data_IF_823752859392
#
_entry.id   IF_823752859392
#
_cell.length_a   1.000
_cell.length_b   1.000
_cell.length_c   1.000
_cell.angle_alpha   90.00
_cell.angle_beta   90.00
_cell.angle_gamma   90.00
#
_symmetry.space_group_name_H-M   'P 1'
#
loop_
_entity.id
_entity.type
_entity.pdbx_description
1 polymer ?
#
# COMPACT_ATOMS: atom_id res chain seq x y z
N UNK A 1 36.24 -12.23 -32.87
CA UNK A 1 35.24 -12.95 -32.35
C UNK A 1 34.55 -12.20 -31.91
N UNK A 2 33.45 -11.08 -32.04
CA UNK A 2 32.28 -10.06 -30.96
C UNK A 2 31.40 -11.18 -30.54
N UNK A 3 31.07 -11.55 -29.22
CA UNK A 3 30.21 -12.06 -28.60
C UNK A 3 28.95 -11.70 -28.56
N UNK A 4 28.16 -11.70 -29.47
CA UNK A 4 27.00 -11.15 -29.15
C UNK A 4 26.54 -11.17 -28.27
N UNK A 5 26.49 -10.47 -27.08
CA UNK A 5 25.34 -10.62 -25.99
C UNK A 5 23.57 -10.62 -26.25
N UNK A 6 23.34 -11.48 -26.70
CA UNK A 6 21.77 -11.46 -26.88
C UNK A 6 21.30 -11.32 -25.91
N UNK A 7 20.68 -9.71 -25.48
CA UNK A 7 20.16 -10.23 -24.79
C UNK A 7 18.42 -10.78 -25.14
N UNK A 8 18.32 -11.58 -24.16
CA UNK A 8 16.97 -12.47 -24.03
C UNK A 8 15.27 -11.29 -24.13
N UNK A 9 15.12 -11.77 -25.15
CA UNK A 9 13.64 -11.23 -25.47
C UNK A 9 12.82 -10.93 -24.52
N UNK A 10 12.09 -9.43 -23.94
CA UNK A 10 12.18 -8.18 -22.39
C UNK A 10 10.87 -8.79 -21.93
N UNK A 11 9.97 -9.94 -22.48
CA UNK A 11 8.92 -10.81 -21.90
C UNK A 11 8.88 -11.88 -22.42
N UNK A 12 9.28 -12.83 -21.13
CA UNK A 12 8.84 -14.49 -21.87
C UNK A 12 6.94 -14.77 -22.16
N UNK A 13 7.33 -15.30 -23.44
CA UNK A 13 5.97 -15.57 -23.86
C UNK A 13 6.02 -16.90 -24.08
N UNK A 14 4.79 -17.90 -23.81
CA UNK A 14 4.67 -19.06 -24.17
C UNK A 14 4.08 -19.13 -25.82
N UNK A 15 4.72 -19.94 -25.81
CA UNK A 15 4.62 -20.58 -27.81
C UNK A 15 3.73 -21.62 -27.65
N UNK A 16 3.71 -22.18 -26.71
CA UNK A 16 2.85 -23.55 -26.57
C UNK A 16 1.63 -23.44 -24.93
N UNK A 17 1.26 -24.49 -24.89
CA UNK A 17 0.51 -24.20 -23.59
C UNK A 17 0.84 -25.22 -22.20
N UNK A 18 0.92 -24.70 -21.18
CA UNK A 18 1.65 -25.24 -19.85
C UNK A 18 0.64 -25.96 -18.97
N UNK A 19 0.41 -27.06 -18.89
CA UNK A 19 -0.38 -27.33 -17.78
C UNK A 19 -1.38 -28.53 -17.90
N UNK A 20 -2.65 -28.47 -17.53
CA UNK A 20 -3.94 -29.83 -17.09
C UNK A 20 -4.39 -29.89 -18.73
N UNK A 21 -3.73 -31.10 -19.54
CA UNK A 21 -3.95 -31.25 -20.91
C UNK A 21 -3.10 -30.63 -21.60
N UNK A 22 -1.94 -29.83 -22.03
CA UNK A 22 -1.88 -29.06 -22.28
C UNK A 22 -0.15 -29.46 -23.00
N UNK A 23 0.03 -28.77 -24.03
CA UNK A 23 1.18 -29.27 -24.75
C UNK A 23 2.64 -30.20 -24.36
N UNK A 24 2.93 -29.06 -22.81
CA UNK A 24 3.91 -29.11 -21.88
C UNK A 24 5.21 -29.30 -22.84
N UNK A 25 5.65 -28.52 -23.46
CA UNK A 25 7.15 -27.96 -23.80
C UNK A 25 7.70 -28.66 -22.03
N UNK A 26 8.84 -29.17 -22.53
CA UNK A 26 10.23 -29.12 -21.48
C UNK A 26 10.26 -27.79 -20.78
N UNK A 27 10.49 -27.29 -21.96
CA UNK A 27 11.54 -25.94 -21.52
C UNK A 27 10.45 -24.84 -21.14
N UNK A 28 9.41 -24.69 -21.74
CA UNK A 28 8.48 -23.82 -21.16
C UNK A 28 7.74 -23.88 -19.68
N UNK A 29 7.41 -25.47 -19.43
CA UNK A 29 7.02 -25.85 -18.14
C UNK A 29 7.91 -25.50 -17.14
N UNK A 30 9.85 -26.28 -17.40
CA UNK A 30 10.53 -25.61 -16.59
C UNK A 30 10.40 -24.27 -16.47
N UNK A 31 10.10 -23.10 -17.35
CA UNK A 31 10.02 -21.74 -17.15
C UNK A 31 9.07 -21.44 -16.32
N UNK A 32 7.67 -21.68 -16.70
CA UNK A 32 6.24 -22.14 -15.70
C UNK A 32 7.12 -22.10 -14.22
N UNK A 33 7.46 -23.18 -13.90
CA UNK A 33 7.72 -24.22 -12.83
C UNK A 33 8.92 -23.02 -11.59
N UNK A 34 9.84 -22.64 -12.57
CA UNK A 34 10.44 -21.18 -12.15
C UNK A 34 10.17 -19.59 -11.80
N UNK A 35 9.00 -19.64 -12.71
CA UNK A 35 8.38 -18.44 -11.95
C UNK A 35 6.99 -18.80 -10.63
N UNK A 36 6.61 -19.75 -11.01
CA UNK A 36 5.57 -19.83 -9.40
C UNK A 36 6.21 -20.18 -8.13
N UNK A 37 7.66 -20.30 -8.26
CA UNK A 37 8.59 -20.96 -7.50
C UNK A 37 8.86 -19.30 -6.64
N UNK A 38 9.62 -18.80 -7.73
CA UNK A 38 9.68 -17.23 -7.33
C UNK A 38 8.95 -16.23 -7.26
N UNK A 39 7.68 -16.55 -7.49
CA UNK A 39 6.55 -15.83 -7.40
C UNK A 39 6.01 -16.64 -5.80
N UNK A 40 6.50 -17.19 -4.98
CA UNK A 40 6.34 -17.42 -3.58
C UNK A 40 5.76 -18.48 -3.31
N UNK A 41 5.05 -19.33 -4.23
CA UNK A 41 3.97 -20.23 -4.53
C UNK A 41 4.55 -21.73 -3.19
N UNK A 42 5.79 -21.90 -2.95
CA UNK A 42 6.33 -22.47 -1.68
C UNK A 42 6.56 -21.79 -0.06
N UNK A 43 6.17 -20.11 -0.53
CA UNK A 43 6.28 -20.18 1.28
C UNK A 43 5.09 -19.40 1.35
N UNK A 44 4.16 -19.54 0.22
CA UNK A 44 2.34 -19.02 0.67
C UNK A 44 1.94 -20.42 1.14
N UNK A 45 2.18 -21.95 0.40
CA UNK A 45 1.46 -22.95 0.80
C UNK A 45 2.23 -23.89 1.34
N UNK A 46 3.77 -23.89 1.36
CA UNK A 46 4.06 -25.17 2.01
C UNK A 46 4.61 -26.14 1.03
N UNK A 47 4.26 -26.18 -0.34
CA UNK A 47 4.10 -27.07 -1.31
C UNK A 47 5.22 -26.89 -2.26
N UNK A 48 6.01 -27.67 -2.49
CA UNK A 48 7.95 -27.16 -2.79
C UNK A 48 7.09 -28.01 -4.71
N UNK A 49 7.59 -27.19 -5.69
CA UNK A 49 7.66 -27.78 -7.14
C UNK A 49 9.20 -27.85 -7.23
N UNK A 50 9.60 -28.72 -7.86
CA UNK A 50 11.07 -28.88 -8.58
C UNK A 50 10.97 -28.33 -10.21
N UNK A 51 11.68 -27.35 -10.40
CA UNK A 51 11.84 -27.19 -12.03
C UNK A 51 12.40 -28.25 -13.22
N UNK A 52 12.00 -29.18 -13.41
CA UNK A 52 12.34 -29.89 -13.62
C UNK A 52 12.33 -30.48 -15.45
N UNK A 53 11.32 -29.36 -15.61
CA UNK A 53 10.53 -29.42 -16.58
C UNK A 53 9.12 -30.67 -17.01
N UNK A 54 9.01 -31.11 -15.95
CA UNK A 54 7.92 -32.21 -16.23
C UNK A 54 6.59 -31.67 -15.18
N UNK A 55 5.29 -31.74 -16.81
CA UNK A 55 4.53 -31.24 -15.84
C UNK A 55 3.33 -31.87 -15.15
N UNK A 56 3.96 -31.73 -13.41
CA UNK A 56 3.28 -33.38 -12.86
C UNK A 56 2.22 -32.40 -12.13
N UNK A 57 1.42 -33.21 -11.27
CA UNK A 57 0.51 -32.26 -10.69
C UNK A 57 0.47 -31.44 -9.65
N UNK A 58 1.57 -31.47 -9.06
CA UNK A 58 2.20 -30.35 -8.20
C UNK A 58 2.20 -29.19 -9.13
N UNK A 59 2.79 -29.37 -10.15
CA UNK A 59 2.84 -28.12 -11.22
C UNK A 59 1.05 -27.85 -11.67
N UNK A 60 0.76 -28.67 -12.29
CA UNK A 60 -1.23 -28.21 -12.05
C UNK A 60 -1.75 -27.66 -11.42
N UNK A 61 -1.35 -27.76 -10.18
CA UNK A 61 -2.33 -27.55 -8.56
C UNK A 61 -1.41 -26.07 -8.13
N UNK A 62 -0.24 -25.79 -8.73
CA UNK A 62 0.59 -24.45 -8.44
C UNK A 62 -0.44 -24.14 -9.55
N UNK A 63 -0.30 -24.03 -10.42
CA UNK A 63 -1.29 -23.21 -11.85
C UNK A 63 -2.73 -22.92 -11.11
N UNK A 64 -3.12 -23.86 -10.88
CA UNK A 64 -4.69 -24.05 -10.18
C UNK A 64 -4.87 -23.19 -9.48
N UNK A 65 -3.55 -23.13 -8.62
CA UNK A 65 -3.26 -22.15 -7.12
C UNK A 65 -3.37 -20.36 -7.37
N UNK A 66 -2.32 -20.43 -8.55
CA UNK A 66 -2.97 -18.67 -8.81
C UNK A 66 -3.51 -18.38 -9.63
N UNK A 67 -4.18 -19.28 -10.16
CA UNK A 67 -5.40 -18.67 -11.21
C UNK A 67 -6.77 -18.58 -9.72
N UNK A 68 -6.97 -19.13 -8.95
CA UNK A 68 -8.09 -18.79 -7.98
C UNK A 68 -7.85 -17.62 -7.45
N UNK A 69 -6.08 -17.62 -7.06
CA UNK A 69 -5.77 -15.83 -6.87
C UNK A 69 -5.83 -15.23 -7.33
N UNK A 70 -5.91 -14.88 -9.06
CA UNK A 70 -5.94 -13.82 -9.60
C UNK A 70 -7.09 -13.90 -9.99
N UNK A 71 -8.19 -14.68 -9.45
CA UNK A 71 -9.76 -14.81 -9.50
C UNK A 71 -9.86 -15.21 -11.10
N UNK A 72 -9.34 -16.18 -12.01
CA UNK A 72 -9.33 -16.51 -13.05
C UNK A 72 -10.04 -17.94 -12.81
N UNK A 73 -10.40 -18.93 -14.14
CA UNK A 73 -11.21 -20.02 -13.63
C UNK A 73 -9.80 -20.89 -13.46
N UNK A 74 -9.79 -21.64 -12.32
CA UNK A 74 -8.68 -22.89 -12.05
C UNK A 74 -8.57 -23.85 -13.14
N UNK A 75 -8.53 -23.94 -14.35
CA UNK A 75 -8.46 -24.83 -15.21
C UNK A 75 -7.08 -25.57 -14.86
N UNK A 76 -5.60 -25.59 -14.61
CA UNK A 76 -4.99 -25.82 -14.34
C UNK A 76 -3.71 -25.75 -16.18
N UNK A 77 -4.57 -25.39 -16.97
CA UNK A 77 -3.99 -24.89 -18.03
C UNK A 77 -3.28 -23.20 -18.12
N UNK A 78 -2.43 -23.16 -18.39
CA UNK A 78 -1.96 -21.90 -19.54
C UNK A 78 -1.63 -21.94 -20.86
N UNK A 79 -1.80 -20.97 -21.40
CA UNK A 79 -2.26 -20.69 -22.90
C UNK A 79 -1.41 -19.25 -23.30
N UNK A 80 -0.95 -19.65 -24.43
CA UNK A 80 0.22 -18.35 -24.98
C UNK A 80 -0.75 -17.27 -24.88
N UNK A 81 -2.03 -17.28 -25.00
CA UNK A 81 -3.01 -16.18 -24.93
C UNK A 81 -3.46 -15.62 -23.34
N UNK A 82 -2.92 -16.48 -22.70
CA UNK A 82 -3.05 -15.85 -21.27
C UNK A 82 -2.36 -14.47 -20.53
N UNK A 83 -2.35 -14.15 -21.09
CA UNK A 83 -0.64 -13.01 -20.98
C UNK A 83 -1.14 -12.19 -19.41
N UNK A 84 -2.30 -12.34 -19.49
CA UNK A 84 -2.55 -11.58 -17.70
C UNK A 84 -2.02 -12.16 -16.84
N UNK A 85 -1.97 -14.12 -16.96
CA UNK A 85 -1.37 -14.65 -15.34
C UNK A 85 0.36 -14.67 -15.98
N UNK A 86 0.64 -14.92 -17.20
CA UNK A 86 1.84 -14.55 -17.19
C UNK A 86 2.83 -13.47 -16.99
N UNK A 87 1.81 -12.32 -17.15
CA UNK A 87 2.38 -10.65 -16.69
C UNK A 87 1.88 -10.77 -15.26
N UNK A 88 1.73 -11.37 -14.65
CA UNK A 88 1.38 -11.11 -13.26
C UNK A 88 2.31 -12.23 -12.63
N UNK A 89 3.10 -13.09 -13.68
CA UNK A 89 3.94 -14.46 -12.68
C UNK A 89 5.27 -13.32 -12.92
N UNK A 90 5.77 -12.62 -13.86
CA UNK A 90 6.62 -11.93 -14.43
C UNK A 90 7.20 -10.96 -13.58
N UNK A 91 6.33 -10.16 -13.49
CA UNK A 91 5.93 -9.09 -12.47
C UNK A 91 6.03 -9.64 -10.55
N UNK A 92 5.91 -10.40 -10.25
CA UNK A 92 6.32 -10.99 -9.43
C UNK A 92 7.41 -11.93 -8.87
N UNK A 93 8.15 -12.64 -10.41
CA UNK A 93 9.25 -12.90 -10.27
C UNK A 93 10.37 -12.18 -10.68
N UNK A 94 10.06 -11.23 -11.37
CA UNK A 94 11.84 -10.57 -11.81
C UNK A 94 12.04 -9.52 -10.56
N UNK A 95 13.29 -9.47 -10.04
CA UNK A 95 13.96 -8.79 -9.45
C UNK A 95 14.04 -7.14 -9.65
N UNK A 96 13.12 -7.16 -10.09
CA UNK A 96 13.25 -5.23 -9.87
C UNK A 96 12.85 -4.95 -8.87
N UNK A 97 14.04 -4.79 -8.07
CA UNK A 97 14.07 -5.03 -6.36
C UNK A 97 14.19 -3.30 -5.77
N UNK A 98 13.67 -1.96 -7.12
CA UNK A 98 13.42 -1.13 -6.89
C UNK A 98 12.99 -0.49 -8.01
N UNK A 99 11.68 -0.01 -7.58
CA UNK A 99 10.97 0.86 -8.79
C UNK A 99 11.68 1.62 -9.83
N UNK A 100 11.48 1.87 -10.58
CA UNK A 100 12.31 2.35 -11.78
C UNK A 100 12.08 3.90 -11.01
N UNK A 101 10.90 4.52 -10.67
CA UNK A 101 11.09 5.70 -10.03
C UNK A 101 11.47 5.81 -8.37
N UNK A 102 12.22 5.90 -7.87
CA UNK A 102 12.64 6.06 -6.71
C UNK A 102 13.00 8.01 -6.86
N UNK A 103 13.52 8.07 -7.60
CA UNK A 103 13.54 9.76 -7.99
C UNK A 103 12.50 10.12 -8.29
N UNK A 104 12.39 11.78 -7.34
CA UNK A 104 10.96 12.32 -7.95
C UNK A 104 10.73 12.96 -6.20
N UNK A 105 10.12 14.19 -6.41
CA UNK A 105 9.75 15.00 -4.77
C UNK A 105 8.97 14.12 -4.38
N UNK A 106 8.99 13.31 -3.18
CA UNK A 106 7.96 13.42 -2.20
C UNK A 106 6.76 14.18 -1.80
N UNK A 107 6.19 15.05 -2.86
CA UNK A 107 5.04 15.81 -2.81
C UNK A 107 3.97 15.76 -3.40
N UNK A 108 2.57 16.08 -2.32
CA UNK A 108 1.40 15.86 -2.44
C UNK A 108 0.81 17.25 -2.47
N UNK A 109 -0.70 17.16 -3.38
CA UNK A 109 -0.96 18.60 -3.64
C UNK A 109 -2.09 18.87 -2.37
N UNK A 110 -2.52 17.94 -1.45
CA UNK A 110 -3.35 17.55 -0.52
C UNK A 110 -2.69 17.20 0.60
N UNK A 111 -2.36 17.77 2.37
CA UNK A 111 -2.41 16.48 3.49
C UNK A 111 -0.67 16.27 2.83
N UNK A 112 0.27 17.25 3.01
CA UNK A 112 1.91 16.96 3.18
C UNK A 112 2.22 16.68 4.39
N UNK A 113 1.98 17.42 5.49
CA UNK A 113 2.03 16.99 7.18
C UNK A 113 2.18 15.93 7.19
N UNK A 114 0.65 15.32 6.83
CA UNK A 114 -0.04 13.97 7.18
C UNK A 114 1.00 12.71 6.36
N UNK A 115 1.25 13.51 5.37
CA UNK A 115 2.19 12.10 4.64
C UNK A 115 3.91 11.97 4.72
N UNK A 116 4.30 13.41 5.29
CA UNK A 116 5.57 13.23 6.14
C UNK A 116 5.76 12.56 7.09
N UNK A 117 4.28 12.63 8.02
CA UNK A 117 4.33 11.54 9.22
C UNK A 117 3.93 10.27 9.40
N UNK A 118 3.27 10.04 8.16
CA UNK A 118 2.81 8.81 8.04
C UNK A 118 3.97 7.64 7.60
N UNK A 119 4.88 8.43 6.80
CA UNK A 119 5.99 6.82 6.01
C UNK A 119 7.23 6.89 6.04
N UNK A 120 8.10 6.21 6.44
CA UNK A 120 9.43 6.68 5.82
C UNK A 120 9.68 5.87 4.66
N UNK A 121 10.23 6.91 4.15
CA UNK A 121 11.15 6.40 2.66
C UNK A 121 12.71 6.27 2.79
N UNK A 122 13.27 5.36 1.66
CA UNK A 122 14.58 4.76 2.15
C UNK A 122 15.83 6.18 1.46
N UNK A 123 15.65 6.88 1.98
CA UNK A 123 16.56 8.09 1.31
C UNK A 123 17.71 8.52 2.58
N UNK A 124 18.28 7.62 3.38
CA UNK A 124 19.60 7.70 4.01
C UNK A 124 20.27 6.03 4.37
N UNK A 125 20.66 5.53 3.27
CA UNK A 125 22.12 4.84 3.09
C UNK A 125 22.38 4.12 1.88
N UNK A 126 23.36 5.00 1.10
CA UNK A 126 24.03 3.84 0.31
C UNK A 126 24.47 2.64 1.22
N UNK A 127 24.86 1.77 -0.18
CA UNK A 127 25.80 0.84 0.75
C UNK A 127 27.01 1.34 1.38
N UNK A 128 27.78 0.81 1.68
CA UNK A 128 27.60 -0.79 2.80
C UNK A 128 26.96 -1.05 4.24
N UNK A 129 26.41 0.50 4.40
CA UNK A 129 25.64 0.43 6.09
C UNK A 129 24.19 -0.58 5.89
N UNK A 130 24.16 -1.91 6.82
CA UNK A 130 23.04 -2.71 6.91
C UNK A 130 21.67 -1.57 6.84
N UNK A 131 20.78 -2.20 6.18
CA UNK A 131 19.29 -1.79 6.12
C UNK A 131 19.06 -2.09 7.54
N UNK A 132 18.98 -1.51 8.14
CA UNK A 132 18.12 -2.13 9.75
C UNK A 132 16.56 -2.38 9.13
N UNK A 133 15.75 -3.54 9.62
CA UNK A 133 14.38 -3.66 9.14
C UNK A 133 13.80 -2.44 9.37
N UNK A 134 13.80 -1.29 9.54
CA UNK A 134 12.97 -0.25 10.02
C UNK A 134 11.39 -0.32 9.93
N UNK A 135 10.44 -0.38 11.03
CA UNK A 135 9.80 -0.78 11.07
C UNK A 135 8.58 0.39 10.29
N UNK A 136 7.52 0.08 9.30
CA UNK A 136 7.25 1.25 8.78
C UNK A 136 7.46 1.99 7.49
N UNK A 137 8.70 0.92 6.59
CA UNK A 137 8.80 1.62 5.26
C UNK A 137 7.66 0.86 4.39
N UNK A 138 6.76 2.33 4.31
CA UNK A 138 5.63 2.32 3.50
C UNK A 138 4.86 2.16 1.89
N UNK A 139 5.89 1.57 1.33
CA UNK A 139 5.91 1.66 -0.32
C UNK A 139 5.84 -0.08 -0.51
N UNK A 140 5.53 -1.44 0.85
CA UNK A 140 5.35 -2.64 0.51
C UNK A 140 4.59 -2.80 1.63
N UNK A 141 3.74 -3.78 1.72
CA UNK A 141 2.53 -4.49 2.59
C UNK A 141 3.32 -4.68 3.88
N UNK A 142 2.61 -3.38 5.14
CA UNK A 142 2.81 -3.91 6.09
C UNK A 142 1.66 -3.83 7.25
N UNK A 143 2.03 -4.22 8.68
CA UNK A 143 0.82 -4.11 9.56
C UNK A 143 1.44 -3.57 10.29
N UNK A 144 1.15 -2.33 11.11
CA UNK A 144 1.26 -1.91 12.36
C UNK A 144 0.32 -2.56 13.38
N UNK A 145 1.47 -2.93 14.22
CA UNK A 145 0.94 -3.91 15.59
C UNK A 145 0.15 -3.08 16.58
N UNK A 146 -0.84 -2.37 15.93
CA UNK A 146 -1.33 -1.15 17.11
C UNK A 146 -3.21 -1.31 16.83
N UNK A 147 -3.67 -1.52 17.84
CA UNK A 147 -4.92 -1.75 17.94
C UNK A 147 -6.22 -1.46 16.50
N UNK A 148 -6.42 -3.01 16.42
CA UNK A 148 -7.66 -3.38 15.36
C UNK A 148 -7.05 -2.70 13.75
N UNK A 149 -5.57 -2.66 13.66
CA UNK A 149 -4.98 -2.12 12.29
C UNK A 149 -5.03 -3.55 11.49
N UNK A 150 -5.15 -3.15 10.32
CA UNK A 150 -5.29 -4.00 9.26
C UNK A 150 -4.34 -3.93 7.88
N UNK A 151 -4.04 -5.04 7.22
CA UNK A 151 -3.06 -4.96 6.38
C UNK A 151 -3.05 -3.58 5.92
N UNK A 152 -1.78 -2.57 5.50
CA UNK A 152 -1.65 -1.29 5.10
C UNK A 152 -1.07 -1.22 4.23
N UNK A 153 -0.89 -0.16 3.03
CA UNK A 153 -0.04 -0.21 2.14
C UNK A 153 0.18 1.40 1.72
N UNK A 154 1.21 1.82 1.39
CA UNK A 154 1.87 3.04 1.50
C UNK A 154 1.26 4.08 2.82
N UNK A 155 0.99 5.02 2.94
CA UNK A 155 1.20 6.00 3.91
C UNK A 155 -0.01 6.15 4.35
N UNK A 156 -0.54 5.19 4.99
CA UNK A 156 -1.62 4.69 5.64
C UNK A 156 -3.33 4.87 5.31
N UNK A 157 -2.74 3.80 3.94
CA UNK A 157 -3.90 2.92 3.30
C UNK A 157 -4.86 1.56 4.35
N UNK A 158 -5.13 1.82 5.02
CA UNK A 158 -5.23 0.28 5.96
C UNK A 158 -6.54 -0.33 5.31
N UNK A 159 -6.73 -1.50 4.90
CA UNK A 159 -7.53 -2.31 4.61
C UNK A 159 -8.34 -2.82 5.39
N UNK A 160 -8.38 -2.98 6.56
CA UNK A 160 -9.10 -3.81 7.74
C UNK A 160 -9.98 -3.50 7.56
N UNK A 161 -10.72 -1.65 7.47
CA UNK A 161 -12.33 -1.43 7.53
C UNK A 161 -12.38 -1.59 5.83
N UNK A 162 -11.51 -1.79 4.92
CA UNK A 162 -12.54 -1.90 3.57
C UNK A 162 -13.37 -3.09 2.76
N UNK A 163 -13.95 -3.10 1.85
CA UNK A 163 -14.35 -4.18 0.94
C UNK A 163 -13.65 -4.18 0.07
N UNK A 164 -13.57 -5.91 -0.12
CA UNK A 164 -12.52 -5.71 -1.76
C UNK A 164 -12.36 -5.20 -2.78
N UNK A 165 -13.74 -4.37 -3.36
CA UNK A 165 -14.41 -3.68 -4.41
C UNK A 165 -13.42 -2.63 -4.24
N UNK A 166 -13.95 -1.67 -2.74
CA UNK A 166 -13.06 -0.50 -2.89
C UNK A 166 -11.54 -0.10 -2.66
N UNK A 167 -11.12 -1.60 -2.50
CA UNK A 167 -9.43 -1.73 -2.44
C UNK A 167 -9.03 -1.75 -3.83
N UNK A 168 -9.71 -2.83 -4.45
CA UNK A 168 -9.53 -2.89 -6.01
C UNK A 168 -9.64 -1.76 -6.85
N UNK A 169 -10.68 -0.76 -6.33
CA UNK A 169 -11.04 0.35 -7.35
C UNK A 169 -10.02 1.43 -6.98
N UNK A 170 -9.68 1.38 -5.58
CA UNK A 170 -8.58 2.50 -5.26
C UNK A 170 -7.34 2.60 -5.44
N UNK A 171 -7.10 1.34 -5.55
CA UNK A 171 -5.52 0.74 -6.13
C UNK A 171 -5.34 0.82 -7.51
N UNK A 172 -6.10 0.48 -8.47
CA UNK A 172 -6.33 0.76 -9.67
C UNK A 172 -6.59 2.38 -10.12
N UNK A 173 -6.83 3.45 -9.52
CA UNK A 173 -7.09 4.44 -9.94
C UNK A 173 -5.86 4.85 -9.24
N UNK A 174 -5.15 4.30 -8.05
CA UNK A 174 -3.93 4.53 -8.00
C UNK A 174 -2.47 4.30 -8.90
N UNK A 175 -2.99 3.67 -9.73
CA UNK A 175 -2.06 2.72 -11.04
C UNK A 175 -1.54 1.70 -10.87
N UNK A 176 -1.99 1.56 -9.48
CA UNK A 176 -0.95 0.07 -8.87
C UNK A 176 -1.56 -0.96 -10.08
N UNK A 177 -0.90 -2.10 -10.46
CA UNK A 177 -1.17 -2.84 -11.13
C UNK A 177 -1.85 -3.84 -10.97
N UNK A 178 -2.97 -4.60 -11.65
CA UNK A 178 -4.10 -4.73 -11.71
C UNK A 178 -4.00 -6.26 -10.51
N UNK A 179 -2.91 -6.87 -11.18
CA UNK A 179 -2.33 -8.66 -10.15
C UNK A 179 -2.51 -8.10 -8.63
N UNK A 180 -1.41 -7.32 -8.43
CA UNK A 180 -1.25 -6.61 -6.95
C UNK A 180 -2.85 -5.89 -6.53
N UNK A 181 -3.32 -5.56 -6.88
CA UNK A 181 -4.79 -4.75 -6.80
C UNK A 181 -5.92 -5.53 -6.22
N UNK A 182 -5.75 -7.01 -7.23
CA UNK A 182 -6.36 -8.33 -6.85
C UNK A 182 -6.29 -8.97 -6.00
N UNK A 183 -4.61 -9.24 -5.46
CA UNK A 183 -4.23 -9.77 -4.41
C UNK A 183 -4.53 -8.80 -3.05
N UNK A 184 -4.40 -7.76 -2.82
CA UNK A 184 -4.76 -6.54 -1.75
C UNK A 184 -6.12 -6.49 -1.59
N UNK A 185 -6.84 -6.71 -2.73
CA UNK A 185 -8.04 -6.97 -1.96
C UNK A 185 -8.67 -7.95 -1.22
N UNK A 186 -8.05 -9.27 -1.36
CA UNK A 186 -7.99 -9.98 -0.30
C UNK A 186 -7.42 -9.76 1.13
N UNK A 187 -7.21 -8.39 1.66
CA UNK A 187 -6.90 -8.38 2.66
C UNK A 187 -7.89 -7.68 3.22
N UNK A 188 -8.74 -7.86 2.49
CA UNK A 188 -10.43 -6.88 2.98
C UNK A 188 -10.76 -7.62 4.57
N UNK A 189 -11.15 -6.25 5.16
CA UNK A 189 -11.81 -6.72 6.72
C UNK A 189 -10.41 -7.54 7.63
N UNK A 190 -9.35 -7.86 7.43
CA UNK A 190 -8.31 -8.67 8.22
C UNK A 190 -7.46 -7.74 9.15
N UNK A 191 -7.75 -7.65 10.18
CA UNK A 191 -7.09 -7.25 11.32
C UNK A 191 -6.03 -8.23 12.13
N UNK A 192 -5.20 -7.47 13.01
CA UNK A 192 -4.90 -8.23 14.12
C UNK A 192 -3.77 -9.45 13.18
N UNK A 193 -3.99 -10.41 14.08
CA UNK A 193 -2.85 -11.49 13.69
C UNK A 193 -3.14 -12.22 11.66
N UNK A 194 -4.67 -11.86 11.50
CA UNK A 194 -4.55 -12.25 10.22
C UNK A 194 -4.14 -11.30 9.21
N UNK A 195 -4.14 -10.14 9.38
CA UNK A 195 -3.30 -8.91 8.90
C UNK A 195 -1.63 -9.76 8.86
N UNK A 196 -1.27 -9.40 10.36
CA UNK A 196 0.03 -10.15 10.02
C UNK A 196 0.48 -11.04 8.97
N UNK A 197 -0.44 -12.43 9.03
CA UNK A 197 -0.07 -13.29 8.13
C UNK A 197 -0.08 -13.14 7.00
N UNK A 198 -1.04 -12.14 6.39
CA UNK A 198 -1.04 -11.96 5.17
C UNK A 198 0.10 -11.39 4.57
N UNK A 199 0.31 -10.29 5.31
CA UNK A 199 1.65 -9.27 4.87
C UNK A 199 2.96 -10.64 4.69
N UNK A 200 3.03 -11.48 5.53
CA UNK A 200 4.23 -12.32 5.69
C UNK A 200 3.55 -13.56 4.07
N UNK A 201 2.87 -13.58 3.83
CA UNK A 201 2.33 -14.77 2.59
C UNK A 201 2.36 -13.60 1.60
N UNK A 202 1.78 -12.63 1.35
CA UNK A 202 1.33 -12.34 0.14
C UNK A 202 2.23 -10.80 0.08
N UNK A 203 2.86 -10.31 1.01
CA UNK A 203 3.37 -9.42 0.76
C UNK A 203 5.03 -9.45 -0.27
N UNK A 204 5.38 -10.72 -0.06
CA UNK A 204 6.60 -10.82 -0.97
C UNK A 204 6.13 -11.23 -2.85
N UNK A 205 4.72 -11.34 -2.47
CA UNK A 205 4.07 -11.40 -3.82
C UNK A 205 3.42 -9.66 -4.59
N UNK A 206 3.35 -9.02 -3.51
CA UNK A 206 3.02 -7.62 -3.70
C UNK A 206 4.04 -7.05 -4.20
N UNK A 207 5.28 -6.75 -3.50
CA UNK A 207 6.20 -6.36 -3.86
C UNK A 207 6.14 -4.67 -3.15
N UNK A 208 6.69 -4.01 -3.81
CA UNK A 208 6.91 -2.54 -3.56
C UNK A 208 6.06 -1.79 -4.77
N UNK A 209 5.69 -0.44 -4.12
CA UNK A 209 4.95 0.32 -5.06
C UNK A 209 5.59 1.44 -5.09
N UNK A 210 6.36 1.88 -6.96
CA UNK A 210 6.35 3.32 -7.18
C UNK A 210 6.01 4.91 -6.26
N UNK A 211 6.79 5.95 -6.10
CA UNK A 211 6.51 6.75 -5.45
C UNK A 211 4.76 7.45 -5.90
N UNK A 212 4.58 7.42 -7.32
CA UNK A 212 3.74 8.00 -7.95
C UNK A 212 2.45 7.11 -7.62
N UNK A 213 3.07 5.92 -7.56
CA UNK A 213 1.69 5.12 -6.99
C UNK A 213 1.27 5.30 -5.47
N UNK A 214 2.32 5.91 -4.50
CA UNK A 214 2.06 5.81 -3.13
C UNK A 214 1.80 7.10 -3.11
N UNK A 215 2.10 8.26 -3.52
CA UNK A 215 1.41 9.79 -3.84
C UNK A 215 -0.04 9.67 -4.18
N UNK A 216 -0.72 9.16 -5.11
CA UNK A 216 -1.76 8.84 -6.07
C UNK A 216 -2.72 8.39 -4.50
N UNK A 217 -2.21 7.40 -4.18
CA UNK A 217 -2.81 6.25 -3.34
C UNK A 217 -3.15 7.07 -1.85
N UNK A 218 -2.14 7.61 -1.25
CA UNK A 218 -2.53 8.76 -0.69
C UNK A 218 -3.20 10.16 -0.74
N UNK A 219 -3.19 10.78 -1.65
CA UNK A 219 -4.39 11.53 -2.10
C UNK A 219 -5.73 11.08 -2.33
N UNK A 220 -6.37 9.98 -2.93
CA UNK A 220 -7.22 9.44 -2.93
C UNK A 220 -7.91 8.88 -1.34
N UNK A 221 -6.99 8.28 -0.64
CA UNK A 221 -7.36 8.29 0.69
C UNK A 221 -7.44 8.87 1.90
N UNK A 222 -6.62 10.30 1.36
CA UNK A 222 -6.75 11.54 2.37
C UNK A 222 -7.79 12.51 2.10
N UNK A 223 -8.52 12.50 0.55
CA UNK A 223 -9.81 12.92 0.28
C UNK A 223 -11.09 12.45 1.19
N UNK A 224 -10.85 11.09 1.74
CA UNK A 224 -11.69 10.55 2.71
C UNK A 224 -11.66 11.00 3.74
N UNK A 225 -10.44 11.30 4.33
CA UNK A 225 -10.50 11.72 5.81
C UNK A 225 -10.19 13.44 5.74
N UNK A 226 -10.00 14.50 4.79
CA UNK A 226 -11.27 15.37 4.75
C UNK A 226 -12.59 15.78 5.33
N UNK A 227 -13.42 14.70 4.38
CA UNK A 227 -14.57 14.63 4.24
C UNK A 227 -15.01 13.92 6.12
N UNK A 228 -14.48 13.12 6.22
CA UNK A 228 -14.43 12.74 7.47
C UNK A 228 -14.23 13.69 8.66
N UNK A 229 -13.76 14.57 8.41
CA UNK A 229 -13.04 15.54 9.07
C UNK A 229 -13.66 17.19 8.97
N UNK A 230 -14.25 17.42 7.90
CA UNK A 230 -15.45 18.41 8.11
C UNK A 230 -16.60 17.87 8.64
N UNK A 231 -16.94 16.57 8.58
CA UNK A 231 -17.78 16.28 9.74
C UNK A 231 -17.77 16.18 10.89
N UNK A 232 -16.54 15.84 11.71
CA UNK A 232 -15.79 16.18 12.38
C UNK A 232 -16.20 17.34 13.06
N UNK A 233 -15.89 18.67 12.17
CA UNK A 233 -16.01 19.85 12.67
C UNK A 233 -17.04 20.68 12.78
N UNK A 234 -17.79 20.31 11.98
CA UNK A 234 -20.12 20.54 11.95
C UNK A 234 -20.34 19.55 13.30
N UNK A 235 -20.08 18.71 13.31
CA UNK A 235 -20.93 17.87 14.48
C UNK A 235 -20.00 18.43 15.80
N UNK A 236 -19.38 18.98 15.96
CA UNK A 236 -18.78 19.45 17.22
C UNK A 236 -18.98 20.71 17.33
N UNK A 237 -19.15 21.57 16.56
CA UNK A 237 -19.36 23.28 16.31
C UNK A 237 -20.76 22.71 17.01
N UNK A 238 -22.07 22.40 16.52
CA UNK A 238 -23.11 22.05 16.84
C UNK A 238 -23.21 21.51 18.34
N UNK A 239 -22.73 20.73 18.78
CA UNK A 239 -22.26 20.22 20.07
C UNK A 239 -22.20 21.12 21.23
N UNK A 240 -21.08 21.93 20.56
CA UNK A 240 -20.68 23.21 21.86
C UNK A 240 -22.13 24.69 21.36
N UNK A 241 -22.54 24.63 20.72
CA UNK A 241 -23.65 25.53 20.27
C UNK A 241 -22.75 27.09 19.87
N UNK A 242 -21.93 26.33 19.07
CA UNK A 242 -20.93 28.00 18.88
C UNK A 242 -22.09 28.64 17.68
N UNK A 243 -22.49 29.98 17.67
CA UNK A 243 -23.69 30.80 17.16
C UNK A 243 -22.82 31.64 16.37
N UNK A 244 -21.39 31.87 16.10
CA UNK A 244 -20.66 32.48 14.50
C UNK A 244 -19.60 31.62 13.93
N UNK A 245 -19.84 30.39 14.22
CA UNK A 245 -18.44 29.69 13.72
C UNK A 245 -18.07 30.44 12.59
N UNK A 246 -17.31 29.93 12.19
CA UNK A 246 -16.57 30.20 10.72
C UNK A 246 -16.78 28.86 10.03
N UNK A 247 -17.16 28.88 8.47
CA UNK A 247 -17.28 28.29 7.97
C UNK A 247 -16.31 27.01 7.30
N UNK A 248 -15.78 25.93 7.49
CA UNK A 248 -14.47 24.97 7.13
C UNK A 248 -14.39 25.87 5.92
N UNK A 249 -14.56 26.36 5.00
CA UNK A 249 -13.45 26.56 4.10
C UNK A 249 -12.51 28.21 4.34
N UNK A 250 -13.30 28.86 5.64
CA UNK A 250 -12.87 30.30 5.52
C UNK A 250 -11.89 30.05 6.94
N UNK A 251 -12.04 29.06 7.68
CA UNK A 251 -10.89 28.00 8.41
C UNK A 251 -9.23 28.63 7.70
N UNK A 252 -8.40 28.92 8.23
CA UNK A 252 -6.75 29.10 7.56
C UNK A 252 -6.41 27.47 7.13
N UNK A 253 -6.07 27.31 5.37
CA UNK A 253 -5.54 26.10 5.20
C UNK A 253 -4.69 25.29 6.04
N UNK A 254 -3.58 25.94 6.93
CA UNK A 254 -2.86 25.29 7.36
C UNK A 254 -3.31 24.40 8.63
N UNK A 255 -3.95 25.47 9.13
CA UNK A 255 -4.83 24.85 10.64
C UNK A 255 -6.15 23.89 10.46
N UNK A 256 -6.53 23.65 8.92
CA UNK A 256 -7.29 22.68 8.59
C UNK A 256 -6.66 21.46 8.13
N UNK A 257 -5.15 21.62 7.49
CA UNK A 257 -4.67 20.66 7.64
C UNK A 257 -3.76 19.64 8.67
N UNK A 258 -3.45 20.87 9.68
CA UNK A 258 -2.80 20.02 11.01
C UNK A 258 -4.48 19.91 11.75
N UNK A 259 -5.53 20.28 11.26
CA UNK A 259 -6.49 19.19 12.27
C UNK A 259 -6.87 17.70 11.65
N UNK A 260 -6.93 18.18 10.43
CA UNK A 260 -6.90 16.57 9.75
C UNK A 260 -5.80 15.40 10.12
N UNK A 261 -4.62 16.31 10.47
CA UNK A 261 -3.41 15.18 10.82
C UNK A 261 -3.72 14.89 12.25
N UNK A 262 -4.13 15.65 13.28
CA UNK A 262 -4.68 15.26 14.04
C UNK A 262 -5.16 14.06 14.62
N UNK A 263 -6.43 13.98 13.52
CA UNK A 263 -7.54 12.85 13.55
C UNK A 263 -6.63 11.47 12.49
N UNK A 264 -5.97 11.42 11.93
CA UNK A 264 -5.36 10.87 11.45
C UNK A 264 -4.21 10.12 12.79
N UNK A 265 -4.14 10.76 13.75
CA UNK A 265 -3.80 9.69 15.09
C UNK A 265 -4.84 9.57 15.92
N UNK A 266 -5.62 9.80 15.79
CA UNK A 266 -6.73 9.55 16.42
C UNK A 266 -7.15 10.53 17.66
N UNK A 267 -7.01 11.60 17.50
CA UNK A 267 -7.25 12.53 18.67
C UNK A 267 -8.58 12.48 18.96
N UNK A 268 -8.33 11.87 20.45
CA UNK A 268 -9.64 12.01 21.55
C UNK A 268 -10.36 13.54 21.56
N UNK A 269 -9.49 14.69 21.70
CA UNK A 269 -9.66 16.06 22.38
C UNK A 269 -10.04 16.89 21.39
N UNK A 270 -10.23 16.16 20.14
CA UNK A 270 -10.36 16.81 19.07
C UNK A 270 -11.84 18.09 18.99
N UNK A 271 -12.83 18.42 19.65
CA UNK A 271 -13.35 18.83 20.45
C UNK A 271 -12.49 20.31 21.03
N UNK A 272 -11.79 20.26 21.38
CA UNK A 272 -10.91 21.65 21.83
C UNK A 272 -10.56 22.61 20.55
N UNK A 273 -9.64 21.64 19.97
CA UNK A 273 -9.31 22.05 18.69
C UNK A 273 -10.41 22.94 17.73
N UNK A 274 -11.77 22.17 17.69
CA UNK A 274 -12.46 22.24 16.76
C UNK A 274 -12.89 24.25 17.42
N UNK A 275 -13.10 23.96 18.88
CA UNK A 275 -13.38 25.35 19.34
C UNK A 275 -12.73 26.29 18.69
N UNK A 276 -11.45 26.28 19.02
CA UNK A 276 -10.08 27.83 18.80
C UNK A 276 -10.71 27.67 17.28
N UNK A 277 -10.51 27.11 16.15
CA UNK A 277 -10.95 26.64 14.66
C UNK A 277 -12.27 27.53 14.42
N UNK A 278 -13.46 27.25 15.14
CA UNK A 278 -14.38 27.87 15.12
C UNK A 278 -14.61 29.06 15.39
N UNK A 279 -13.87 29.52 16.43
CA UNK A 279 -14.48 30.42 17.05
C UNK A 279 -13.40 31.69 16.21
N UNK A 280 -12.14 31.61 15.11
CA UNK A 280 -11.22 32.37 14.64
C UNK A 280 -10.14 32.18 15.18
N UNK A 281 -9.58 31.39 16.02
CA UNK A 281 -8.56 30.98 16.81
C UNK A 281 -7.19 31.53 15.90
N UNK A 282 -6.15 31.99 16.24
CA UNK A 282 -4.80 32.24 15.53
C UNK A 282 -4.23 30.77 15.58
N UNK A 283 -2.84 30.68 14.37
CA UNK A 283 -2.33 29.83 14.42
C UNK A 283 -1.69 29.33 15.62
N UNK A 284 -0.80 30.18 16.50
CA UNK A 284 -0.51 30.57 17.87
C UNK A 284 -0.92 29.57 19.09
N UNK A 285 -2.69 29.79 18.77
CA UNK A 285 -3.48 29.26 20.14
C UNK A 285 -3.83 27.68 19.77
N UNK A 286 -3.52 27.20 18.27
CA UNK A 286 -3.87 26.16 17.67
C UNK A 286 -1.97 25.07 18.04
N UNK A 287 -0.99 25.87 17.91
CA UNK A 287 0.10 25.59 18.67
C UNK A 287 0.47 25.32 20.07
N UNK A 288 -0.46 26.36 20.55
CA UNK A 288 -0.54 25.91 22.49
C UNK A 288 -1.18 24.71 22.41
N UNK A 289 -2.59 24.53 22.02
CA UNK A 289 -3.22 23.45 21.87
C UNK A 289 -2.54 22.16 21.69
N UNK A 290 -1.87 21.93 20.66
CA UNK A 290 -0.80 20.95 19.79
C UNK A 290 0.09 20.74 20.92
N UNK A 291 0.93 21.55 21.49
CA UNK A 291 1.86 21.23 22.98
C UNK A 291 1.17 20.62 23.92
N UNK A 292 0.55 21.12 24.32
CA UNK A 292 -0.30 21.44 25.84
C UNK A 292 -1.25 19.35 25.87
N UNK A 293 -1.49 19.47 24.91
CA UNK A 293 -2.34 18.24 24.54
C UNK A 293 -1.26 16.75 25.12
N UNK A 294 -1.78 16.27 26.09
CA UNK A 294 -1.09 15.20 26.58
C UNK A 294 -0.95 13.34 25.92
N UNK A 295 -1.93 13.43 24.94
CA UNK A 295 -2.24 12.63 24.15
C UNK A 295 -1.86 13.21 22.64
N UNK A 296 -1.61 13.73 22.33
CA UNK A 296 -0.66 14.07 20.96
C UNK A 296 0.47 14.58 21.09
N UNK A 297 1.28 14.76 22.36
CA UNK A 297 2.62 15.02 22.82
C UNK A 297 3.34 13.72 22.77
N UNK A 298 2.92 12.44 22.90
CA UNK A 298 3.83 11.11 22.75
C UNK A 298 4.64 11.06 21.65
N UNK A 299 3.77 11.96 20.26
CA UNK A 299 4.67 11.56 19.14
C UNK A 299 5.26 13.05 18.79
N UNK A 300 6.29 13.43 19.82
CA UNK A 300 7.61 14.69 19.75
C UNK A 300 7.62 14.97 17.90
N UNK A 301 7.96 13.84 17.37
CA UNK A 301 8.02 14.28 15.96
C UNK A 301 7.31 15.02 14.83
N UNK A 302 6.12 14.01 15.18
CA UNK A 302 4.34 14.75 14.12
C UNK A 302 4.01 15.99 15.06
N UNK A 303 4.56 16.29 16.17
CA UNK A 303 4.24 17.48 16.81
C UNK A 303 5.08 18.45 16.22
N UNK A 304 6.10 18.32 16.40
CA UNK A 304 6.85 19.16 15.88
C UNK A 304 6.85 19.60 14.11
N UNK A 305 6.57 18.69 13.12
CA UNK A 305 5.96 18.97 11.88
C UNK A 305 4.78 19.87 12.01
N UNK A 306 4.01 19.61 12.83
CA UNK A 306 2.61 20.35 12.80
C UNK A 306 3.08 21.64 13.04
N UNK A 307 3.49 21.52 14.21
CA UNK A 307 4.36 23.24 14.65
C UNK A 307 4.72 24.08 13.92
N UNK A 308 5.91 23.44 13.03
CA UNK A 308 6.57 24.10 11.90
C UNK A 308 6.04 24.39 10.85
N UNK A 309 4.58 23.56 10.60
CA UNK A 309 4.13 24.47 9.14
C UNK A 309 3.08 25.44 9.66
N UNK A 310 2.49 25.65 11.34
CA UNK A 310 1.88 27.04 11.38
C UNK A 310 2.59 27.98 12.16
N UNK A 311 3.80 27.94 11.79
CA UNK A 311 4.84 29.07 11.60
C UNK A 311 4.69 29.89 10.78
#
# INVERSE_FOLDING_TARGET
>A
MRHSQQHAPRVFRLTSSVGDCGTNDPKEVKIVQQQLVGAGYSVATGRHIQPDGRCNLDTIEAIRWYQRLLNLSPSGLISATDTWFMQALEEATTPHWRPQNISGPLRVSIGQITFDAEGTDYITAVMPFRQNPYPYFSRILHWPPVGGSGVTLGRGYDMGNRSAGEILATLRQAGIEEYKAQLCAKAAGLKNREADQFVKVYGPLVGEITHQQQIRLFEIAYREKIEYGKGVYSRQVRRLGITNALDWNSVDKTIRDAFIDTLYQGNVTAKQMVKIMAEGGSRQQIIDYLRNDSNLGSDVRRTNIRVRNLQ
#
